data_IF_957494951854
#
_entry.id   IF_957494951854
#
_cell.length_a   1.000
_cell.length_b   1.000
_cell.length_c   1.000
_cell.angle_alpha   90.00
_cell.angle_beta   90.00
_cell.angle_gamma   90.00
#
_symmetry.space_group_name_H-M   'P 1'
#
loop_
_entity.id
_entity.type
_entity.pdbx_description
1 polymer ?
#
# COMPACT_ATOMS: atom_id res chain seq x y z
N UNK A 1 14.54 3.59 2.76
CA UNK A 1 13.27 3.47 1.70
C UNK A 1 12.27 4.55 2.73
N UNK A 2 11.84 5.17 2.31
CA UNK A 2 10.86 6.59 2.74
C UNK A 2 9.21 6.11 2.42
N UNK A 3 8.14 6.48 3.22
CA UNK A 3 6.76 6.21 2.87
C UNK A 3 6.45 7.89 2.03
N UNK A 4 5.88 7.31 1.10
CA UNK A 4 5.46 8.45 0.16
C UNK A 4 4.15 9.06 0.48
N UNK A 5 3.47 10.73 0.46
CA UNK A 5 2.01 10.98 0.68
C UNK A 5 1.03 10.32 -0.60
N UNK A 6 1.32 9.60 -2.01
CA UNK A 6 0.71 9.11 -2.20
C UNK A 6 -0.51 8.06 -1.75
N UNK A 7 -1.38 8.17 -1.99
CA UNK A 7 -2.44 7.43 -1.64
C UNK A 7 -2.33 5.87 -2.19
N UNK A 8 -2.60 4.86 -1.39
CA UNK A 8 -2.13 3.59 -2.64
C UNK A 8 -3.68 3.31 -2.97
N UNK A 9 -4.44 3.71 -3.26
CA UNK A 9 -5.90 3.10 -3.84
C UNK A 9 -5.96 2.10 -4.75
N UNK A 10 -7.12 1.60 -4.61
CA UNK A 10 -7.26 0.64 -5.55
C UNK A 10 -7.56 1.00 -7.42
N UNK A 11 -7.33 -0.06 -7.98
CA UNK A 11 -6.99 -0.15 -9.59
C UNK A 11 -7.94 -0.99 -10.01
N UNK A 12 -8.48 -1.28 -11.50
CA UNK A 12 -9.37 -2.07 -12.18
C UNK A 12 -8.91 -3.68 -11.71
N UNK A 13 -7.15 -3.84 -11.61
CA UNK A 13 -6.60 -5.01 -11.30
C UNK A 13 -7.29 -5.56 -10.13
N UNK A 14 -7.61 -4.62 -8.99
CA UNK A 14 -7.63 -5.26 -7.87
C UNK A 14 -8.92 -5.35 -7.79
N UNK A 15 -10.00 -4.83 -8.39
CA UNK A 15 -11.65 -5.13 -8.19
C UNK A 15 -11.40 -6.66 -9.24
N UNK A 16 -11.07 -6.88 -10.42
CA UNK A 16 -10.73 -7.59 -10.88
C UNK A 16 -10.29 -9.45 -9.91
N UNK A 17 -9.59 -8.97 -9.17
CA UNK A 17 -8.68 -9.93 -7.77
C UNK A 17 -9.47 -10.16 -6.70
N UNK A 18 -10.28 -9.24 -6.30
CA UNK A 18 -11.46 -8.69 -5.09
C UNK A 18 -12.26 -8.33 -4.99
N UNK A 19 -13.11 -8.24 -6.18
CA UNK A 19 -14.62 -7.32 -6.43
C UNK A 19 -14.84 -5.69 -6.40
N UNK A 20 -15.59 -5.38 -7.08
CA UNK A 20 -15.84 -3.91 -6.48
C UNK A 20 -16.04 -3.68 -5.16
N UNK A 21 -16.54 -4.49 -4.55
CA UNK A 21 -17.29 -3.61 -2.93
C UNK A 21 -15.64 -4.27 -2.14
N UNK A 22 -15.09 -4.88 -2.68
CA UNK A 22 -13.70 -4.96 -1.73
C UNK A 22 -12.86 -3.36 -2.42
N UNK A 23 -13.26 -2.96 -3.40
CA UNK A 23 -12.50 -1.63 -4.01
C UNK A 23 -13.43 -0.22 -3.43
N UNK A 24 -14.57 -0.47 -3.50
CA UNK A 24 -15.37 0.26 -2.51
C UNK A 24 -15.43 0.49 -1.11
N UNK A 25 -14.88 -0.71 -0.43
CA UNK A 25 -14.61 -0.89 0.87
C UNK A 25 -13.29 0.29 1.14
N UNK A 26 -12.22 -0.40 0.68
CA UNK A 26 -10.97 0.28 0.71
C UNK A 26 -10.83 2.25 0.10
N UNK A 27 -11.68 1.99 -0.70
CA UNK A 27 -12.19 3.53 -0.96
C UNK A 27 -12.88 4.43 -0.23
N UNK A 28 -13.48 4.38 0.48
CA UNK A 28 -14.36 5.04 1.17
C UNK A 28 -13.74 5.67 2.27
N UNK A 29 -13.67 7.48 2.45
CA UNK A 29 -13.30 8.25 3.48
C UNK A 29 -13.02 7.27 4.39
N UNK A 30 -14.17 6.98 5.66
CA UNK A 30 -13.65 6.11 6.73
C UNK A 30 -12.27 5.20 6.90
N UNK A 31 -11.93 4.50 5.77
CA UNK A 31 -10.56 3.47 5.57
C UNK A 31 -9.95 3.07 4.82
N UNK A 32 -10.35 4.87 4.21
CA UNK A 32 -8.38 5.44 3.39
C UNK A 32 -8.02 5.90 4.18
N UNK A 33 -8.31 6.57 4.80
CA UNK A 33 -7.29 6.96 6.14
C UNK A 33 -6.30 5.86 7.30
N UNK A 34 -7.65 4.53 6.78
CA UNK A 34 -6.62 3.35 7.58
C UNK A 34 -5.96 2.57 6.78
N UNK A 35 -5.42 3.26 5.46
CA UNK A 35 -4.46 2.44 4.65
C UNK A 35 -4.26 0.76 4.43
N UNK A 36 -5.65 0.41 4.38
CA UNK A 36 -5.97 -1.06 4.31
C UNK A 36 -5.12 -1.86 3.72
N UNK A 37 -4.92 -1.08 2.80
CA UNK A 37 -4.29 -1.34 0.89
C UNK A 37 -2.71 -1.82 1.03
N UNK A 38 -1.99 -1.25 2.68
CA UNK A 38 -0.52 -0.90 2.28
C UNK A 38 -0.46 0.39 2.05
N UNK A 39 0.79 0.93 2.05
CA UNK A 39 1.62 2.29 1.72
C UNK A 39 2.43 2.20 0.52
N UNK A 40 2.54 3.50 -0.26
CA UNK A 40 3.26 3.40 -1.02
C UNK A 40 5.09 3.91 -0.46
N UNK A 41 6.07 3.01 -1.01
CA UNK A 41 7.36 3.40 -0.57
C UNK A 41 8.36 3.68 -1.86
N UNK A 42 9.20 5.16 -1.44
CA UNK A 42 10.20 5.52 -2.23
C UNK A 42 11.36 4.84 -2.23
N UNK A 43 12.26 4.28 -2.63
CA UNK A 43 13.70 3.86 -2.71
C UNK A 43 14.97 4.87 -2.37
N UNK A 44 14.91 5.21 -1.37
CA UNK A 44 16.03 6.49 -0.96
C UNK A 44 17.66 5.76 -1.63
N UNK A 45 18.01 5.19 -1.29
CA UNK A 45 19.42 4.44 -1.30
C UNK A 45 19.01 2.95 -1.59
N UNK A 46 19.56 2.27 -2.53
CA UNK A 46 19.67 1.13 -3.50
C UNK A 46 20.41 0.02 -2.77
N UNK A 47 20.12 -1.27 -2.62
CA UNK A 47 20.21 -2.72 -1.82
C UNK A 47 19.53 -3.63 -2.36
N UNK A 48 20.37 -4.82 -1.73
CA UNK A 48 19.80 -5.90 -1.75
C UNK A 48 19.17 -6.42 -0.75
N UNK A 49 17.64 -7.00 -0.96
CA UNK A 49 16.95 -7.90 0.25
C UNK A 49 16.59 -8.90 0.10
N UNK A 50 16.61 -9.65 0.68
CA UNK A 50 15.66 -10.90 0.97
C UNK A 50 14.88 -11.16 2.47
N UNK A 51 13.63 -12.24 1.54
CA UNK A 51 12.63 -12.89 2.61
C UNK A 51 13.54 -12.60 4.18
N UNK A 52 12.66 -12.43 5.26
CA UNK A 52 12.87 -12.59 6.41
C UNK A 52 13.78 -11.41 7.46
N UNK A 53 13.66 -10.26 6.17
CA UNK A 53 14.86 -9.05 6.77
C UNK A 53 14.01 -8.59 7.62
N UNK A 54 14.51 -7.32 8.51
CA UNK A 54 13.85 -7.15 9.94
C UNK A 54 13.61 -5.44 8.98
N UNK A 55 12.73 -5.08 8.84
CA UNK A 55 12.01 -3.19 8.82
C UNK A 55 11.76 -2.96 9.74
N UNK A 56 12.72 -1.85 9.96
CA UNK A 56 13.14 -0.91 11.34
C UNK A 56 12.52 0.55 10.89
N UNK A 57 11.72 1.11 11.93
CA UNK A 57 11.52 2.32 11.52
C UNK A 57 12.70 3.44 12.53
N UNK A 58 13.50 4.49 11.31
CA UNK A 58 14.14 5.05 12.34
C UNK A 58 13.38 6.03 12.56
#
# INVERSE_FOLDING_TARGET
MEATDQPHTGCKKFASRFGVDALKFISSPATEVLQLRGINLKVVEGGEIKPGDIVKKL
#
